data_IF_424737307162
#
_entry.id   IF_424737307162
#
_cell.length_a   1.000
_cell.length_b   1.000
_cell.length_c   1.000
_cell.angle_alpha   90.00
_cell.angle_beta   90.00
_cell.angle_gamma   90.00
#
_symmetry.space_group_name_H-M   'P 1'
#
loop_
_entity.id
_entity.type
_entity.pdbx_description
1 polymer ?
#
# COMPACT_ATOMS: atom_id res chain seq x y z
N UNK A 1 -22.75 8.45 -14.59
CA UNK A 1 -22.02 9.62 -14.92
C UNK A 1 -21.71 9.69 -13.24
N UNK A 2 -20.63 9.11 -12.81
CA UNK A 2 -20.49 8.83 -11.74
C UNK A 2 -18.79 10.59 -11.21
N UNK A 3 -18.39 10.95 -10.21
CA UNK A 3 -17.48 11.62 -9.98
C UNK A 3 -16.38 11.05 -9.56
N UNK A 4 -15.10 11.04 -9.84
CA UNK A 4 -14.15 10.97 -9.92
C UNK A 4 -13.41 11.29 -8.79
N UNK A 5 -12.66 10.29 -7.90
CA UNK A 5 -12.39 10.73 -6.92
C UNK A 5 -10.60 10.38 -6.72
N UNK A 6 -10.58 11.79 -7.02
CA UNK A 6 -8.99 11.97 -7.18
C UNK A 6 -9.08 12.84 -5.52
N UNK A 7 -8.00 12.03 -4.80
CA UNK A 7 -7.87 12.73 -3.43
C UNK A 7 -6.87 13.54 -3.07
N UNK A 8 -7.26 15.07 -3.10
CA UNK A 8 -6.65 16.27 -2.92
C UNK A 8 -6.01 16.11 -1.01
N UNK A 9 -5.29 16.91 -0.91
CA UNK A 9 -4.94 17.10 0.60
C UNK A 9 -5.73 17.56 1.17
N UNK A 10 -6.60 18.67 0.85
CA UNK A 10 -7.80 18.90 1.82
C UNK A 10 -8.57 17.64 2.27
N UNK A 11 -9.22 16.85 1.54
CA UNK A 11 -9.59 15.40 1.23
C UNK A 11 -9.17 14.75 2.06
N UNK A 12 -8.14 14.37 2.20
CA UNK A 12 -7.14 12.95 3.22
C UNK A 12 -7.25 13.83 4.62
N UNK A 13 -6.98 14.57 5.01
CA UNK A 13 -7.26 14.96 6.42
C UNK A 13 -8.76 15.09 7.33
N UNK A 14 -9.53 15.62 6.35
CA UNK A 14 -10.31 15.66 7.09
C UNK A 14 -11.39 14.31 7.26
N UNK A 15 -10.96 13.23 6.71
CA UNK A 15 -11.70 11.97 6.69
C UNK A 15 -10.75 10.55 7.31
N UNK A 16 -9.56 11.01 7.79
CA UNK A 16 -8.57 9.95 8.32
C UNK A 16 -9.54 9.92 10.27
N UNK A 17 -9.65 10.89 10.13
CA UNK A 17 -10.09 11.50 11.20
C UNK A 17 -11.81 10.54 11.92
N UNK A 18 -12.16 9.60 10.62
CA UNK A 18 -13.95 8.89 10.68
C UNK A 18 -13.60 7.64 10.55
N UNK A 19 -12.25 7.59 10.17
CA UNK A 19 -12.06 5.60 9.97
C UNK A 19 -11.53 5.11 11.00
N UNK A 20 -10.90 5.23 12.35
CA UNK A 20 -10.56 4.44 13.21
C UNK A 20 -11.71 3.22 13.49
N UNK A 21 -12.76 3.52 13.09
CA UNK A 21 -13.93 3.41 13.86
C UNK A 21 -14.63 1.45 13.24
N UNK A 22 -13.86 0.65 12.10
CA UNK A 22 -14.53 -0.39 11.30
C UNK A 22 -13.75 -1.46 10.45
N UNK A 23 -13.69 -2.59 10.43
CA UNK A 23 -13.02 -3.70 9.94
C UNK A 23 -13.57 -4.80 9.65
N UNK A 24 -12.41 -5.64 8.48
CA UNK A 24 -12.90 -7.23 8.12
C UNK A 24 -12.07 -7.35 6.43
N UNK A 25 -11.63 -9.22 5.84
CA UNK A 25 -11.01 -9.53 4.65
C UNK A 25 -11.59 -10.71 4.49
N UNK A 26 -10.81 -12.25 3.47
CA UNK A 26 -10.12 -12.27 2.40
C UNK A 26 -10.12 -13.52 1.15
N UNK A 27 -9.46 -14.29 0.39
CA UNK A 27 -9.88 -15.25 -0.21
C UNK A 27 -8.99 -15.79 -1.37
N UNK A 28 -9.08 -17.11 -2.18
CA UNK A 28 -8.22 -18.27 -2.44
C UNK A 28 -8.16 -18.74 -4.23
N UNK A 29 -6.97 -19.71 -4.69
CA UNK A 29 -6.48 -20.45 -5.74
C UNK A 29 -5.14 -21.52 -5.39
N UNK A 30 -4.69 -21.78 -6.52
CA UNK A 30 -2.89 -22.77 -6.64
C UNK A 30 -2.15 -23.06 -7.83
N UNK A 31 -0.72 -23.77 -7.79
CA UNK A 31 -0.50 -23.88 -9.00
C UNK A 31 0.29 -25.53 -8.92
N UNK A 32 1.49 -25.75 -10.37
CA UNK A 32 2.38 -27.11 -10.59
C UNK A 32 3.40 -27.06 -11.32
N UNK A 33 3.96 -27.96 -11.78
CA UNK A 33 5.47 -28.30 -12.59
C UNK A 33 5.10 -29.64 -13.70
N UNK A 34 5.99 -29.48 -14.77
CA UNK A 34 5.89 -30.62 -15.65
C UNK A 34 7.55 -30.79 -16.24
N UNK A 35 7.99 -32.07 -16.28
CA UNK A 35 9.03 -33.21 -15.99
C UNK A 35 9.90 -32.83 -18.13
N UNK A 36 8.64 -32.75 -18.85
CA UNK A 36 8.77 -32.89 -20.25
C UNK A 36 10.29 -31.16 -20.72
N UNK A 37 9.55 -30.54 -20.13
CA UNK A 37 10.60 -28.84 -20.35
C UNK A 37 11.04 -28.63 -19.32
N UNK A 38 11.28 -29.23 -18.39
CA UNK A 38 11.88 -28.80 -17.09
C UNK A 38 11.23 -27.67 -16.55
N UNK A 39 10.04 -27.41 -16.57
CA UNK A 39 9.52 -26.29 -16.10
C UNK A 39 7.94 -26.37 -14.97
N UNK A 40 8.20 -25.19 -14.11
CA UNK A 40 7.59 -24.93 -12.96
C UNK A 40 6.15 -24.46 -13.97
N UNK A 41 5.42 -25.14 -13.71
CA UNK A 41 3.92 -24.48 -14.33
C UNK A 41 3.55 -23.83 -13.53
N UNK A 42 3.40 -22.75 -13.34
CA UNK A 42 2.95 -21.90 -12.45
C UNK A 42 1.39 -21.23 -13.49
N UNK A 43 0.25 -22.64 -13.54
CA UNK A 43 -0.91 -22.72 -13.98
C UNK A 43 -1.97 -21.23 -12.90
N UNK A 44 -1.55 -20.28 -13.05
CA UNK A 44 -2.30 -18.79 -12.23
C UNK A 44 -3.78 -19.11 -11.91
N UNK A 45 -4.63 -18.53 -11.12
CA UNK A 45 -5.69 -18.00 -11.75
C UNK A 45 -5.46 -16.81 -12.44
N UNK A 46 -5.80 -16.61 -13.14
CA UNK A 46 -5.57 -15.86 -14.78
C UNK A 46 -5.67 -14.93 -14.27
N UNK A 47 -5.32 -13.29 -14.07
CA UNK A 47 -5.40 -12.31 -13.51
C UNK A 47 -5.06 -11.93 -12.20
N UNK A 48 -3.97 -11.85 -11.92
CA UNK A 48 -3.68 -11.05 -10.52
C UNK A 48 -4.22 -10.13 -10.49
N UNK A 49 -6.08 -9.90 -10.45
CA UNK A 49 -7.16 -8.89 -10.06
C UNK A 49 -6.77 -9.07 -8.51
N UNK A 50 -6.63 -7.96 -7.84
CA UNK A 50 -6.73 -7.67 -6.31
C UNK A 50 -8.20 -7.59 -5.77
N UNK A 51 -8.63 -8.55 -6.45
CA UNK A 51 -10.11 -8.72 -5.62
C UNK A 51 -10.24 -9.01 -3.77
N UNK A 52 -10.49 -7.88 -3.07
CA UNK A 52 -10.34 -7.76 -2.15
C UNK A 52 -11.68 -8.30 -1.36
N UNK A 53 -11.79 -10.00 -1.41
CA UNK A 53 -13.53 -10.31 -1.74
C UNK A 53 -13.71 -10.22 0.04
N UNK A 54 -14.36 -9.99 0.68
CA UNK A 54 -15.19 -9.20 1.25
C UNK A 54 -16.76 -9.62 1.15
N UNK A 55 -18.06 -10.55 1.57
CA UNK A 55 -18.49 -11.37 0.91
C UNK A 55 -19.59 -10.55 0.10
N UNK A 56 -19.66 -8.97 0.33
CA UNK A 56 -20.36 -8.28 -0.37
C UNK A 56 -19.57 -7.42 -1.26
N UNK A 57 -18.46 -7.68 -1.36
CA UNK A 57 -17.50 -6.10 -1.82
C UNK A 57 -16.71 -6.58 -2.68
N UNK A 58 -16.14 -6.47 -3.97
CA UNK A 58 -14.83 -6.46 -4.77
C UNK A 58 -14.40 -5.15 -4.82
N UNK A 59 -13.14 -4.73 -4.69
CA UNK A 59 -12.50 -3.93 -5.00
C UNK A 59 -11.28 -4.74 -6.10
N UNK A 60 -10.70 -3.88 -6.75
CA UNK A 60 -9.51 -4.38 -8.26
C UNK A 60 -8.38 -3.11 -7.70
N UNK A 61 -6.95 -3.77 -7.44
CA UNK A 61 -6.16 -2.96 -7.41
C UNK A 61 -4.86 -3.48 -8.53
N UNK A 62 -4.74 -2.16 -9.81
CA UNK A 62 -3.71 -2.08 -10.26
C UNK A 62 -2.39 -1.09 -10.09
N UNK A 63 -1.19 -1.97 -9.91
CA UNK A 63 -0.09 -0.60 -10.04
C UNK A 63 0.82 -0.93 -11.53
N UNK A 64 0.60 -1.35 -12.89
CA UNK A 64 0.97 -1.61 -13.92
C UNK A 64 0.86 -0.79 -15.08
N UNK A 65 1.93 -0.07 -15.89
CA UNK A 65 1.58 0.52 -17.17
C UNK A 65 1.50 -0.51 -18.03
N UNK A 66 0.74 -0.49 -19.07
CA UNK A 66 0.57 -1.70 -20.00
C UNK A 66 -0.98 -1.13 -20.96
N UNK A 67 0.82 -1.02 -21.95
CA UNK A 67 -0.18 0.08 -23.77
C UNK A 67 -0.83 -1.09 -24.47
N UNK A 68 -0.98 -2.59 -23.26
CA UNK A 68 -1.57 -3.95 -24.65
C UNK A 68 -2.94 -3.96 -23.12
N UNK A 69 -3.67 -3.69 -22.46
CA UNK A 69 -4.16 -3.59 -21.04
C UNK A 69 -4.81 -2.50 -20.47
N UNK A 70 -4.72 -1.31 -21.00
CA UNK A 70 -5.92 0.19 -20.86
C UNK A 70 -6.95 -0.87 -20.74
N UNK A 71 -7.44 -1.56 -20.39
CA UNK A 71 -9.16 -1.70 -19.61
C UNK A 71 -9.31 -0.74 -19.18
N UNK A 72 -9.82 0.08 -19.95
CA UNK A 72 -11.09 1.38 -18.95
C UNK A 72 -11.72 0.82 -17.74
N UNK A 73 -11.38 1.88 -16.35
CA UNK A 73 -12.71 1.49 -15.81
C UNK A 73 -13.63 1.47 -16.20
N UNK A 74 -14.55 2.26 -17.37
CA UNK A 74 -15.84 2.19 -17.95
C UNK A 74 -15.81 0.51 -18.27
N UNK A 75 -14.60 0.05 -19.15
CA UNK A 75 -14.85 -1.34 -19.65
C UNK A 75 -15.13 -2.65 -18.47
N UNK A 76 -13.93 -1.88 -17.70
CA UNK A 76 -14.15 -2.87 -16.30
C UNK A 76 -15.40 -2.33 -15.30
N UNK A 77 -16.05 -1.77 -15.48
CA UNK A 77 -17.52 -1.47 -14.82
C UNK A 77 -18.81 -1.65 -15.71
N UNK A 78 -18.54 -2.31 -16.80
CA UNK A 78 -19.47 -2.77 -17.73
C UNK A 78 -19.41 -4.01 -17.85
N UNK A 79 -17.90 -4.98 -18.13
CA UNK A 79 -17.76 -6.14 -17.61
C UNK A 79 -17.86 -6.47 -15.77
N UNK A 80 -17.96 -5.76 -15.52
CA UNK A 80 -18.12 -5.63 -14.08
C UNK A 80 -18.93 -4.49 -12.83
N UNK A 81 -20.60 -4.27 -13.29
CA UNK A 81 -20.95 -3.30 -12.74
C UNK A 81 -21.39 -3.35 -11.25
N UNK A 82 -20.51 -2.20 -10.50
CA UNK A 82 -20.49 -2.22 -8.85
C UNK A 82 -18.91 -2.26 -9.13
N UNK A 83 -17.92 -2.65 -9.16
CA UNK A 83 -16.67 -2.83 -8.83
C UNK A 83 -16.06 -1.05 -8.65
N UNK A 84 -15.63 -1.99 -7.33
CA UNK A 84 -14.54 -0.24 -6.85
C UNK A 84 -12.97 -0.78 -7.32
N UNK A 85 -12.81 0.34 -8.87
CA UNK A 85 -10.46 0.12 -9.06
C UNK A 85 -10.48 1.83 -8.46
N UNK A 86 -8.82 0.73 -8.03
CA UNK A 86 -7.85 1.75 -7.43
C UNK A 86 -6.83 1.09 -8.71
N UNK A 87 -6.10 2.32 -9.02
CA UNK A 87 -5.07 2.71 -10.16
C UNK A 87 -4.05 3.95 -9.92
N UNK A 88 -2.81 2.88 -9.10
CA UNK A 88 -1.74 3.43 -9.17
C UNK A 88 -0.82 3.57 -10.33
N UNK A 89 -0.26 4.92 -10.27
CA UNK A 89 0.78 5.51 -11.09
C UNK A 89 2.06 6.15 -10.27
N UNK A 90 2.90 6.46 -10.99
CA UNK A 90 4.07 7.02 -10.23
C UNK A 90 4.11 7.91 -10.31
N UNK A 91 3.84 9.25 -11.10
CA UNK A 91 3.62 10.52 -11.31
C UNK A 91 1.95 11.83 -11.69
N UNK A 92 1.20 10.88 -12.43
CA UNK A 92 0.44 11.58 -12.31
C UNK A 92 -0.36 10.19 -13.79
N UNK A 93 -2.10 10.57 -13.83
CA UNK A 93 -2.75 9.86 -14.57
C UNK A 93 -2.39 10.67 -15.83
N UNK A 94 -1.78 11.76 -15.74
CA UNK A 94 -2.53 12.87 -17.30
C UNK A 94 -1.40 13.82 -17.18
N UNK A 95 -0.77 14.19 -17.96
CA UNK A 95 0.30 15.35 -18.87
C UNK A 95 1.28 14.20 -19.19
N UNK A 96 2.97 14.98 -18.95
CA UNK A 96 3.93 14.47 -19.72
C UNK A 96 5.00 13.68 -18.90
N UNK A 97 4.51 12.83 -18.01
CA UNK A 97 5.20 11.94 -17.23
C UNK A 97 4.26 10.60 -16.80
N UNK A 98 3.02 10.96 -17.45
CA UNK A 98 1.75 9.66 -17.19
C UNK A 98 2.62 8.45 -17.68
N UNK A 99 2.83 8.25 -18.35
CA UNK A 99 3.61 7.18 -19.03
C UNK A 99 5.28 6.77 -18.42
N UNK A 100 5.56 7.34 -17.38
CA UNK A 100 6.98 7.21 -16.61
C UNK A 100 6.76 6.46 -15.80
N UNK A 101 7.44 5.43 -15.90
CA UNK A 101 7.82 4.29 -14.50
C UNK A 101 8.49 5.06 -13.10
N UNK A 102 8.30 4.80 -12.07
CA UNK A 102 9.04 4.61 -11.21
C UNK A 102 8.82 4.41 -9.71
N UNK A 103 9.55 4.67 -8.73
CA UNK A 103 9.41 3.84 -7.25
C UNK A 103 9.50 4.75 -6.38
N UNK A 104 9.61 4.86 -5.51
CA UNK A 104 9.50 5.78 -4.35
C UNK A 104 10.95 6.52 -3.95
N UNK A 105 12.15 6.01 -4.05
CA UNK A 105 13.35 7.04 -4.17
C UNK A 105 13.37 7.42 -5.57
N UNK A 106 13.09 6.87 -6.51
CA UNK A 106 13.18 7.81 -7.49
C UNK A 106 11.75 9.10 -7.67
N UNK A 107 10.79 9.05 -6.79
CA UNK A 107 10.01 10.16 -6.63
C UNK A 107 10.33 11.31 -5.31
N UNK A 108 11.27 9.98 -3.83
CA UNK A 108 12.13 11.12 -3.00
C UNK A 108 12.79 12.02 -3.96
N UNK A 109 13.58 11.56 -4.97
CA UNK A 109 14.56 12.37 -5.97
C UNK A 109 13.69 13.70 -6.86
N UNK A 110 12.72 13.07 -7.53
CA UNK A 110 12.33 14.62 -8.29
C UNK A 110 11.10 15.58 -7.27
N UNK A 111 10.85 15.19 -6.28
CA UNK A 111 10.21 15.63 -5.25
C UNK A 111 11.12 16.70 -4.09
N UNK A 112 12.21 16.92 -4.76
CA UNK A 112 13.67 17.31 -3.14
C UNK A 112 13.38 17.37 -1.99
N UNK A 113 12.68 16.04 -1.40
CA UNK A 113 12.95 14.91 -0.36
C UNK A 113 14.27 14.68 -0.23
N UNK A 114 15.14 14.21 -1.07
CA UNK A 114 16.67 13.99 -1.20
C UNK A 114 17.70 15.25 -0.66
N UNK A 115 17.35 16.22 -1.54
CA UNK A 115 18.21 17.35 -1.12
C UNK A 115 17.96 18.18 0.11
N UNK A 116 16.55 17.88 0.84
CA UNK A 116 16.20 18.09 2.30
C UNK A 116 16.88 17.75 3.07
N UNK A 117 16.43 16.14 2.98
CA UNK A 117 17.18 14.67 3.64
C UNK A 117 18.89 14.72 3.98
N UNK A 118 19.41 15.25 3.23
CA UNK A 118 20.72 15.23 3.00
C UNK A 118 21.22 16.78 3.58
N UNK A 119 20.68 17.81 3.37
CA UNK A 119 20.57 19.40 4.37
C UNK A 119 20.66 19.19 5.96
N UNK A 120 19.18 18.42 6.37
CA UNK A 120 18.75 18.59 7.54
C UNK A 120 19.78 17.26 8.54
N UNK A 121 20.11 15.85 7.52
CA UNK A 121 21.00 14.58 8.51
C UNK A 121 21.93 14.24 7.24
N UNK A 122 23.21 15.43 7.02
CA UNK A 122 24.32 14.78 6.41
C UNK A 122 24.84 13.75 6.89
N UNK A 123 25.10 12.46 5.71
CA UNK A 123 25.90 10.99 6.00
C UNK A 123 27.04 11.57 5.72
N UNK A 124 27.77 10.44 5.81
CA UNK A 124 29.72 10.79 5.60
C UNK A 124 29.75 11.68 4.62
N UNK A 125 28.86 11.18 3.38
CA UNK A 125 29.44 12.49 2.12
C UNK A 125 28.40 13.12 1.89
N UNK A 126 28.59 14.53 1.86
CA UNK A 126 27.60 15.48 1.52
C UNK A 126 27.17 15.14 0.24
N UNK A 127 25.72 15.37 0.33
CA UNK A 127 25.48 15.00 -0.87
C UNK A 127 23.27 15.00 -0.96
N UNK A 128 22.54 14.75 -1.57
CA UNK A 128 20.96 14.40 -1.24
C UNK A 128 21.18 12.74 -0.78
N UNK A 129 20.26 13.03 0.46
CA UNK A 129 20.19 11.49 1.08
C UNK A 129 18.55 10.72 0.43
N UNK A 130 18.54 9.61 0.64
CA UNK A 130 17.46 9.05 0.96
C UNK A 130 16.52 8.94 2.36
N UNK A 131 15.35 9.23 2.14
CA UNK A 131 14.75 8.95 3.29
C UNK A 131 15.07 7.20 4.18
N UNK A 132 15.26 6.59 5.30
CA UNK A 132 15.90 5.16 5.68
C UNK A 132 14.56 4.65 5.54
N UNK A 133 13.65 5.07 4.91
CA UNK A 133 12.28 4.18 4.56
C UNK A 133 11.57 4.44 3.16
N UNK A 134 10.91 3.68 2.83
CA UNK A 134 10.11 4.31 1.31
C UNK A 134 8.70 5.11 2.10
N UNK A 135 8.65 5.79 2.16
CA UNK A 135 7.63 6.35 3.55
C UNK A 135 6.57 7.07 1.78
N UNK A 136 6.48 7.40 0.69
CA UNK A 136 5.43 7.55 -0.33
C UNK A 136 5.43 6.23 -0.34
N UNK A 137 5.61 5.08 -0.69
CA UNK A 137 5.27 3.81 -1.09
C UNK A 137 4.19 3.83 0.35
N UNK A 138 4.78 3.83 1.19
CA UNK A 138 3.41 3.74 2.88
C UNK A 138 2.72 3.94 2.62
N UNK A 139 2.71 5.52 2.68
CA UNK A 139 1.83 6.65 2.75
C UNK A 139 0.99 6.47 1.52
N UNK A 140 1.14 5.93 0.60
CA UNK A 140 -0.04 5.54 -1.15
C UNK A 140 -0.51 4.68 -0.74
N UNK A 141 0.09 2.80 -0.04
CA UNK A 141 -0.37 1.87 0.59
C UNK A 141 -1.66 2.30 1.29
N UNK A 142 -1.38 3.19 2.19
CA UNK A 142 -2.50 3.63 3.44
C UNK A 142 -3.69 4.55 2.65
N UNK A 143 -3.15 5.04 1.70
CA UNK A 143 -4.23 5.54 0.56
C UNK A 143 -5.16 5.22 0.13
N UNK A 144 -4.17 4.44 -0.72
CA UNK A 144 -5.18 3.29 -1.78
C UNK A 144 -6.36 2.71 -0.64
N UNK A 145 -5.87 2.10 0.57
CA UNK A 145 -6.74 0.87 1.10
C UNK A 145 -8.33 1.92 2.10
N UNK A 146 -7.79 3.03 1.90
CA UNK A 146 -8.30 4.25 2.64
C UNK A 146 -9.48 4.79 1.63
N UNK A 147 -9.02 4.94 0.08
CA UNK A 147 -9.96 5.31 -0.75
C UNK A 147 -10.53 4.48 -1.33
N UNK A 148 -9.92 2.75 -0.89
CA UNK A 148 -11.34 2.06 -1.46
C UNK A 148 -11.84 2.03 -0.09
N UNK A 149 -11.79 2.56 1.18
CA UNK A 149 -13.51 1.91 1.89
C UNK A 149 -14.08 3.00 1.61
N UNK A 150 -13.63 4.16 1.19
CA UNK A 150 -14.49 5.65 0.94
C UNK A 150 -15.31 4.58 -0.43
N UNK A 151 -14.43 4.44 -1.12
CA UNK A 151 -15.48 4.08 -3.00
C UNK A 151 -16.43 3.12 -2.33
N UNK A 152 -15.95 2.07 -1.62
CA UNK A 152 -17.11 0.74 -1.14
C UNK A 152 -18.16 1.74 -0.56
N UNK A 153 -17.67 2.53 0.75
CA UNK A 153 -18.88 3.10 1.12
C UNK A 153 -20.31 4.00 0.59
N UNK A 154 -19.17 4.85 -0.31
CA UNK A 154 -20.12 5.28 -1.96
C UNK A 154 -20.65 4.80 -2.19
N UNK A 155 -20.27 3.31 -2.78
CA UNK A 155 -21.58 2.05 -3.68
C UNK A 155 -22.46 1.50 -2.41
N UNK A 156 -22.12 1.82 -1.13
CA UNK A 156 -23.35 0.79 -0.51
C UNK A 156 -24.65 2.17 -0.53
N UNK A 157 -24.22 3.31 -0.71
CA UNK A 157 -25.18 4.38 -0.27
C UNK A 157 -25.72 5.04 -1.88
N UNK A 158 -25.02 5.28 -2.45
CA UNK A 158 -24.81 5.76 -3.79
C UNK A 158 -25.45 5.01 -5.25
N UNK A 159 -24.92 3.62 -4.91
CA UNK A 159 -24.82 2.32 -6.13
C UNK A 159 -23.76 3.01 -6.96
N UNK A 160 -23.59 2.25 -8.44
CA UNK A 160 -22.93 2.30 -8.98
C UNK A 160 -20.78 1.91 -8.83
N UNK A 161 -20.08 1.73 -10.10
CA UNK A 161 -18.98 1.67 -10.07
C UNK A 161 -18.01 2.64 -9.98
N UNK A 162 -17.15 2.63 -9.47
CA UNK A 162 -16.00 3.88 -8.86
C UNK A 162 -14.59 3.66 -9.11
N UNK A 163 -14.28 4.88 -9.78
CA UNK A 163 -12.54 5.22 -9.68
C UNK A 163 -12.20 5.69 -8.20
N UNK A 164 -10.97 4.98 -7.99
CA UNK A 164 -9.63 5.92 -7.07
C UNK A 164 -8.70 5.99 -7.87
N UNK A 165 -8.01 7.41 -7.96
CA UNK A 165 -6.64 7.36 -8.51
C UNK A 165 -5.78 7.94 -7.54
N UNK A 166 -4.31 7.44 -7.77
CA UNK A 166 -3.44 7.98 -6.83
C UNK A 166 -1.83 7.86 -7.58
N UNK A 167 -0.99 8.81 -7.02
CA UNK A 167 0.29 8.68 -7.11
C UNK A 167 1.18 8.84 -6.75
N UNK A 168 2.30 7.97 -7.36
CA UNK A 168 3.15 8.10 -5.64
C UNK A 168 3.67 9.79 -5.32
N UNK A 169 3.88 10.45 -7.06
CA UNK A 169 4.75 11.90 -6.73
C UNK A 169 3.34 13.13 -6.15
N UNK A 170 2.17 12.39 -5.93
CA UNK A 170 1.02 13.56 -5.44
C UNK A 170 1.28 13.05 -3.89
N UNK A 171 1.90 12.28 -3.52
CA UNK A 171 1.36 11.80 -2.13
C UNK A 171 3.13 12.16 -1.71
N UNK A 172 4.06 12.24 -2.36
CA UNK A 172 5.12 13.04 -1.97
C UNK A 172 5.55 14.33 -2.16
N UNK A 173 4.73 14.73 -2.94
CA UNK A 173 4.16 16.32 -2.67
C UNK A 173 3.25 16.69 -1.63
N UNK A 174 2.41 15.87 -0.99
CA UNK A 174 1.44 16.11 0.19
C UNK A 174 2.58 15.73 1.32
N UNK A 175 3.26 14.46 1.45
CA UNK A 175 3.91 14.28 2.11
C UNK A 175 4.73 16.06 2.91
N UNK A 176 5.48 16.63 1.60
CA UNK A 176 6.83 17.49 1.89
C UNK A 176 5.46 18.92 1.99
N UNK A 177 4.35 18.64 1.89
CA UNK A 177 3.66 19.95 2.38
C UNK A 177 2.75 20.17 3.43
N UNK A 178 3.19 19.05 4.59
CA UNK A 178 3.18 18.64 6.07
C UNK A 178 4.56 19.65 6.71
N UNK A 179 5.19 19.98 5.79
CA UNK A 179 6.15 20.75 6.89
C UNK A 179 7.31 19.87 7.54
N UNK A 180 7.76 20.65 8.38
CA UNK A 180 8.96 20.26 8.70
C UNK A 180 8.98 20.17 10.56
N UNK A 181 8.66 19.69 11.51
CA UNK A 181 8.85 20.31 13.31
C UNK A 181 10.05 21.45 12.99
N UNK A 182 9.83 22.46 13.58
CA UNK A 182 10.59 23.38 14.09
C UNK A 182 11.60 22.93 15.25
N UNK A 183 12.97 22.88 15.38
CA UNK A 183 13.98 22.40 16.10
C UNK A 183 13.57 22.77 17.66
N UNK A 184 13.08 23.51 17.98
CA UNK A 184 12.87 24.72 18.97
C UNK A 184 12.26 23.32 19.95
N UNK A 185 10.92 22.01 19.08
CA UNK A 185 9.71 21.76 19.59
C UNK A 185 10.74 20.33 20.09
N UNK A 186 12.00 19.84 19.38
CA UNK A 186 12.64 18.71 19.40
C UNK A 186 13.56 18.29 20.72
N UNK A 187 13.38 19.13 21.58
CA UNK A 187 14.27 19.53 22.72
C UNK A 187 14.53 18.12 23.57
N UNK A 188 13.02 17.27 23.48
CA UNK A 188 13.07 15.88 25.11
C UNK A 188 12.99 14.71 23.77
N UNK A 189 13.18 14.92 22.35
CA UNK A 189 13.18 13.41 21.85
C UNK A 189 14.50 13.00 21.43
N UNK A 190 14.75 11.74 22.01
CA UNK A 190 16.00 10.83 21.56
C UNK A 190 16.30 10.65 20.65
N UNK A 191 18.02 10.89 20.24
CA UNK A 191 18.46 10.57 19.02
C UNK A 191 18.39 8.96 18.80
N UNK A 192 17.67 8.45 19.84
CA UNK A 192 17.68 6.70 19.27
C UNK A 192 16.47 5.91 19.80
N UNK A 193 15.92 5.22 19.75
CA UNK A 193 14.92 4.62 20.47
C UNK A 193 15.58 3.65 21.63
N UNK A 194 15.10 3.19 22.80
CA UNK A 194 15.99 2.59 23.96
C UNK A 194 15.89 0.99 23.44
N UNK A 195 16.25 0.53 24.38
CA UNK A 195 16.21 -1.50 24.27
C UNK A 195 14.99 -1.48 24.66
N UNK A 196 14.08 -1.29 25.45
CA UNK A 196 13.07 -1.05 26.11
C UNK A 196 11.52 -0.61 25.20
N UNK A 197 11.61 0.69 24.88
CA UNK A 197 11.06 0.93 23.49
C UNK A 197 11.01 0.05 22.30
N UNK A 198 12.12 -0.46 21.80
CA UNK A 198 12.23 -1.13 20.54
C UNK A 198 11.50 -2.69 21.38
N UNK A 199 12.16 -3.35 22.10
CA UNK A 199 11.30 -4.29 23.05
C UNK A 199 9.53 -4.27 23.22
N UNK A 200 9.35 -3.21 23.94
CA UNK A 200 7.90 -3.02 23.84
C UNK A 200 7.10 -2.95 22.50
N UNK A 201 7.77 -2.73 21.52
CA UNK A 201 7.39 -2.51 20.19
C UNK A 201 7.51 -3.70 18.90
N UNK A 202 8.29 -4.87 20.04
CA UNK A 202 8.84 -6.07 19.31
C UNK A 202 7.83 -7.15 19.23
N UNK A 203 7.80 -8.45 19.09
CA UNK A 203 7.28 -9.48 19.08
C UNK A 203 8.07 -11.24 18.47
N UNK A 204 7.58 -12.17 18.89
CA UNK A 204 8.71 -13.17 18.08
C UNK A 204 7.38 -14.15 17.96
N UNK A 205 7.83 -14.37 16.61
CA UNK A 205 7.13 -15.84 15.73
C UNK A 205 7.99 -16.75 15.78
N UNK A 206 7.27 -18.13 16.01
CA UNK A 206 7.78 -18.86 15.66
C UNK A 206 7.46 -19.64 14.22
N UNK A 207 8.89 -19.64 13.49
CA UNK A 207 8.73 -20.03 12.34
C UNK A 207 9.85 -21.36 12.14
N UNK A 208 9.36 -21.71 10.68
CA UNK A 208 10.07 -22.76 10.06
C UNK A 208 11.55 -22.80 10.35
N UNK A 209 12.54 -21.45 10.28
CA UNK A 209 14.03 -21.32 10.58
C UNK A 209 14.06 -21.32 12.27
N UNK A 210 13.51 -21.17 13.28
CA UNK A 210 13.27 -20.99 14.44
C UNK A 210 12.50 -20.17 14.67
N UNK A 211 12.63 -19.62 16.43
CA UNK A 211 12.15 -18.31 16.59
C UNK A 211 12.74 -16.60 15.63
N UNK A 212 11.74 -15.94 15.29
CA UNK A 212 12.13 -14.67 14.76
C UNK A 212 11.70 -13.66 15.60
N UNK A 213 12.73 -13.08 16.22
CA UNK A 213 12.02 -11.41 16.90
C UNK A 213 12.01 -10.39 15.65
N UNK A 214 10.34 -9.94 15.89
CA UNK A 214 10.62 -8.49 14.59
C UNK A 214 9.43 -7.81 15.49
N UNK A 215 9.04 -6.38 14.25
CA UNK A 215 8.42 -5.33 14.94
C UNK A 215 6.75 -6.31 15.26
N UNK A 216 6.10 -5.90 16.22
CA UNK A 216 4.64 -6.12 16.38
C UNK A 216 3.77 -5.56 15.14
N UNK A 217 2.64 -5.50 15.44
CA UNK A 217 1.14 -4.35 14.30
C UNK A 217 1.58 -3.02 15.30
N UNK A 218 1.69 -1.85 14.81
CA UNK A 218 1.88 -0.44 15.14
C UNK A 218 0.65 -0.27 15.52
N UNK A 219 -0.62 -0.71 15.40
CA UNK A 219 -1.66 0.04 16.29
C UNK A 219 -2.38 -1.48 16.95
N UNK A 220 -2.69 -1.01 17.68
CA UNK A 220 -3.91 -1.24 18.88
C UNK A 220 -5.32 -1.25 18.70
N UNK A 221 -6.31 -2.57 18.74
CA UNK A 221 -7.57 -1.81 18.21
C UNK A 221 -8.48 -3.12 19.26
N UNK A 222 -9.44 -2.50 19.89
CA UNK A 222 -9.84 -3.13 21.36
C UNK A 222 -10.64 -4.64 20.81
N UNK A 223 -11.48 -4.11 19.54
CA UNK A 223 -12.52 -5.37 19.10
C UNK A 223 -12.00 -6.33 18.44
N UNK A 224 -10.93 -6.12 17.59
CA UNK A 224 -9.65 -7.05 16.88
C UNK A 224 -8.60 -6.40 16.99
N UNK A 225 -7.56 -7.14 17.92
CA UNK A 225 -6.21 -6.96 17.82
C UNK A 225 -5.88 -7.84 16.58
N UNK A 226 -5.20 -6.83 16.42
CA UNK A 226 -4.46 -7.36 14.71
C UNK A 226 -3.34 -8.35 15.23
N UNK A 227 -2.83 -9.42 14.40
CA UNK A 227 -1.95 -9.93 14.37
C UNK A 227 -1.40 -10.62 13.00
N UNK A 228 0.18 -10.87 13.49
CA UNK A 228 0.45 -12.03 11.80
C UNK A 228 0.28 -12.87 12.26
N UNK A 229 -0.85 -13.10 11.42
CA UNK A 229 -1.41 -14.57 10.64
C UNK A 229 -0.57 -15.70 10.31
N UNK A 230 0.40 -14.77 9.24
CA UNK A 230 1.39 -15.35 8.34
C UNK A 230 2.78 -15.18 8.76
N UNK A 231 3.86 -15.74 9.20
CA UNK A 231 5.35 -15.37 9.71
C UNK A 231 5.62 -15.53 8.57
N UNK A 232 6.97 -14.96 8.95
CA UNK A 232 8.07 -14.88 7.71
C UNK A 232 8.77 -16.61 7.45
N UNK A 233 8.63 -16.84 6.65
CA UNK A 233 8.94 -18.09 6.12
C UNK A 233 10.21 -18.41 4.73
N UNK A 234 11.29 -19.48 4.53
CA UNK A 234 12.14 -19.89 3.27
C UNK A 234 10.88 -19.06 2.12
N UNK A 235 11.81 -18.96 1.07
CA UNK A 235 11.31 -18.98 -0.33
C UNK A 235 10.63 -20.50 -0.80
N UNK A 236 9.55 -20.64 -1.30
CA UNK A 236 8.89 -22.13 -1.52
C UNK A 236 8.20 -22.24 -0.32
N UNK A 237 8.33 -22.45 0.64
CA UNK A 237 7.82 -23.10 2.25
C UNK A 237 6.88 -23.14 1.94
N UNK A 238 5.94 -22.35 1.53
CA UNK A 238 3.95 -22.46 0.95
C UNK A 238 3.72 -22.62 0.24
N UNK A 239 3.26 -23.76 0.16
CA UNK A 239 2.58 -24.45 -1.00
C UNK A 239 2.23 -23.11 -1.46
N UNK A 240 1.80 -22.94 -3.14
CA UNK A 240 0.92 -22.13 -3.80
C UNK A 240 -0.43 -21.80 -3.61
N UNK A 241 -0.77 -22.80 -2.63
CA UNK A 241 -1.77 -22.46 -2.55
C UNK A 241 -2.34 -20.94 -1.84
N UNK A 242 -3.87 -20.62 -1.80
CA UNK A 242 -3.63 -19.26 -1.21
C UNK A 242 -5.33 -19.81 -0.08
N UNK A 243 -5.07 -19.80 0.96
CA UNK A 243 -5.67 -20.29 2.29
C UNK A 243 -7.25 -19.99 2.17
N UNK A 244 -7.83 -21.31 2.60
CA UNK A 244 -9.60 -20.95 2.90
C UNK A 244 -9.05 -19.69 4.33
N UNK A 245 -10.58 -18.92 4.36
CA UNK A 245 -10.57 -17.66 5.05
C UNK A 245 -10.63 -18.14 6.44
N UNK A 246 -9.59 -18.39 7.60
CA UNK A 246 -9.33 -18.33 9.00
C UNK A 246 -10.20 -17.59 9.71
N UNK A 247 -11.22 -17.87 10.09
CA UNK A 247 -12.26 -17.58 11.05
C UNK A 247 -11.36 -16.64 12.47
#
# INVERSE_FOLDING_TARGET
MGDDLDLNPKQIGGLMSRLMNSHMGNGPNRVSYNDTDEKWTISPPLHYSLEASLPAHKTLVDRRDLSKLRSDSKELAELRPGIVYISLCAFSHMGPWASRRGFDTVVQTVSGITNRQGGLFPGATPGPQFYPVSAIDYLTGYLMAFGGMVALNRRVHEGGSWLVRISLAQVGRWLVSQGEIPEANLKNISAEFTPEEIASWSTVSDTPMGKLGHLGPVLSLSETPPRWVRTSVPLGHHDPVWPERSL
#
